data_IF_989454418270
#
_entry.id   IF_989454418270
#
_cell.length_a   1.000
_cell.length_b   1.000
_cell.length_c   1.000
_cell.angle_alpha   90.00
_cell.angle_beta   90.00
_cell.angle_gamma   90.00
#
_symmetry.space_group_name_H-M   'P 1'
#
loop_
_entity.id
_entity.type
_entity.pdbx_description
1 polymer ?
#
# COMPACT_ATOMS: atom_id res chain seq x y z
N UNK A 1 -8.95 -2.97 -2.80
CA UNK A 1 -7.73 -2.92 -1.98
C UNK A 1 -7.36 -1.77 -1.56
N UNK A 2 -5.75 -1.61 -0.53
CA UNK A 2 -5.70 -0.05 -0.26
C UNK A 2 -3.93 0.11 -0.57
N UNK A 3 -3.91 1.56 -0.94
CA UNK A 3 -2.37 1.55 -0.87
C UNK A 3 -1.78 2.37 0.39
N UNK A 4 -0.84 2.17 0.45
CA UNK A 4 0.28 2.68 1.45
C UNK A 4 1.10 3.35 1.32
N UNK A 5 1.73 4.16 1.92
CA UNK A 5 2.76 5.61 0.93
C UNK A 5 2.91 5.48 2.59
N UNK A 6 4.87 5.75 2.71
CA UNK A 6 5.75 6.29 3.64
C UNK A 6 6.45 7.35 3.42
N UNK A 7 7.08 8.25 3.79
CA UNK A 7 8.39 8.93 3.88
C UNK A 7 9.58 9.07 5.22
N UNK A 8 10.12 9.24 5.06
CA UNK A 8 11.21 9.79 6.51
C UNK A 8 12.33 10.74 5.66
N UNK A 9 12.00 12.18 5.77
CA UNK A 9 12.52 13.25 4.76
C UNK A 9 12.50 14.55 6.02
N UNK A 10 13.54 14.77 7.20
CA UNK A 10 13.55 15.70 7.46
C UNK A 10 13.70 16.93 7.52
N UNK A 11 13.94 17.05 5.94
CA UNK A 11 13.85 18.64 5.68
C UNK A 11 13.29 18.79 4.29
N UNK A 12 12.17 18.03 4.54
CA UNK A 12 10.78 18.33 3.59
C UNK A 12 9.90 17.95 4.16
N UNK A 13 8.80 18.90 3.23
CA UNK A 13 7.48 18.50 3.54
C UNK A 13 6.55 17.51 3.20
N UNK A 14 6.75 16.53 4.72
CA UNK A 14 6.79 14.97 4.21
C UNK A 14 5.11 14.87 3.75
N UNK A 15 4.19 15.58 4.47
CA UNK A 15 2.91 15.54 4.36
C UNK A 15 2.43 16.11 3.07
N UNK A 16 3.05 17.01 2.33
CA UNK A 16 2.67 17.06 1.02
C UNK A 16 3.20 16.58 0.12
N UNK A 17 4.26 15.67 0.35
CA UNK A 17 4.91 14.01 -0.05
C UNK A 17 3.93 12.56 -0.08
N UNK A 18 3.70 12.87 0.95
CA UNK A 18 2.51 11.67 0.65
C UNK A 18 1.22 12.09 0.68
N UNK A 19 0.70 13.19 0.46
CA UNK A 19 -0.31 13.75 -0.07
C UNK A 19 -0.12 13.06 -1.96
N UNK A 20 0.49 13.55 -2.65
CA UNK A 20 1.06 13.03 -4.05
C UNK A 20 1.30 11.46 -4.03
N UNK A 21 2.27 11.16 -3.03
CA UNK A 21 2.10 9.58 -2.76
C UNK A 21 0.83 9.03 -3.29
N UNK A 22 -0.17 9.00 -2.19
CA UNK A 22 -1.54 9.04 -1.84
C UNK A 22 -2.45 9.36 -3.21
N UNK A 23 -2.27 10.46 -3.48
CA UNK A 23 -2.86 10.83 -5.14
C UNK A 23 -2.04 9.88 -6.21
N UNK A 24 -1.37 9.42 -6.99
CA UNK A 24 -0.84 8.04 -7.63
C UNK A 24 -1.55 6.87 -7.17
N UNK A 25 -1.79 7.05 -6.15
CA UNK A 25 -2.70 5.61 -5.57
C UNK A 25 -4.02 5.64 -5.09
N UNK A 26 -4.23 6.09 -5.68
CA UNK A 26 -6.00 6.36 -4.92
C UNK A 26 -6.76 5.72 -6.69
N UNK A 27 -6.34 4.97 -7.37
CA UNK A 27 -6.98 3.61 -8.20
C UNK A 27 -6.95 2.77 -6.94
N UNK A 28 -6.49 2.33 -5.48
CA UNK A 28 -6.18 1.54 -5.14
C UNK A 28 -7.47 1.57 -4.61
N UNK A 29 -7.83 2.52 -3.77
CA UNK A 29 -9.11 2.68 -3.23
C UNK A 29 -9.54 4.34 -2.92
N UNK A 30 -11.02 4.49 -2.84
CA UNK A 30 -11.74 5.84 -2.77
C UNK A 30 -12.63 5.97 -1.82
N UNK A 31 -12.66 5.55 -1.02
CA UNK A 31 -13.65 5.61 0.16
C UNK A 31 -12.76 6.44 1.35
N UNK A 32 -11.60 6.22 1.80
CA UNK A 32 -11.14 6.97 2.55
C UNK A 32 -9.41 7.60 2.31
N UNK A 33 -9.22 8.77 2.97
CA UNK A 33 -7.26 8.50 2.74
C UNK A 33 -7.19 9.24 4.41
N UNK A 34 -5.91 8.98 4.45
CA UNK A 34 -5.67 9.41 5.76
C UNK A 34 -4.09 9.57 5.35
N UNK A 35 -3.67 11.12 6.09
CA UNK A 35 -1.90 11.01 6.71
C UNK A 35 -1.41 11.58 8.51
N UNK A 36 -0.76 10.63 8.55
CA UNK A 36 -0.04 10.66 9.80
C UNK A 36 1.41 11.63 9.51
N UNK A 37 1.71 12.09 10.91
CA UNK A 37 3.04 12.42 10.32
C UNK A 37 3.66 12.79 11.99
N UNK A 38 5.07 12.75 12.26
CA UNK A 38 5.79 12.71 13.72
C UNK A 38 7.16 13.54 13.71
N UNK A 39 6.91 14.37 14.33
CA UNK A 39 8.06 15.30 14.29
C UNK A 39 8.66 14.77 15.41
N UNK A 40 9.20 13.46 16.04
CA UNK A 40 10.29 12.75 17.03
C UNK A 40 9.87 12.10 18.28
N UNK A 41 8.42 12.82 18.47
CA UNK A 41 7.13 12.53 19.74
C UNK A 41 6.42 12.76 19.33
N UNK A 42 5.63 13.86 18.80
CA UNK A 42 4.45 14.09 18.68
C UNK A 42 3.70 13.59 16.92
N UNK A 43 2.85 12.83 17.43
CA UNK A 43 1.90 12.52 16.16
C UNK A 43 0.77 13.27 16.18
N UNK A 44 1.11 13.66 14.59
CA UNK A 44 -0.72 14.65 14.42
C UNK A 44 -0.97 13.63 13.08
N UNK A 45 -2.58 12.88 13.08
CA UNK A 45 -3.25 12.20 11.99
C UNK A 45 -4.49 13.05 11.92
N UNK A 46 -4.63 13.01 10.43
CA UNK A 46 -5.92 13.39 9.59
C UNK A 46 -6.34 12.21 8.67
N UNK A 47 -7.51 11.96 9.18
CA UNK A 47 -7.71 10.74 8.23
C UNK A 47 -9.73 11.04 8.13
N UNK A 48 -10.17 10.91 6.99
CA UNK A 48 -11.85 11.10 6.45
C UNK A 48 -11.73 10.38 5.44
N UNK A 49 -13.48 10.27 4.85
CA UNK A 49 -13.80 9.69 4.30
C UNK A 49 -13.85 10.65 2.68
N UNK A 50 -14.15 9.84 1.49
CA UNK A 50 -13.28 10.29 0.39
C UNK A 50 -12.42 10.15 -0.49
N UNK A 51 -11.90 10.93 -1.08
CA UNK A 51 -10.91 11.06 -1.96
C UNK A 51 -9.83 11.44 -1.58
N UNK A 52 -8.63 11.22 -1.52
CA UNK A 52 -7.58 12.53 -1.47
C UNK A 52 -7.41 13.51 -1.16
N UNK A 53 -7.50 14.05 -2.08
CA UNK A 53 -8.08 15.57 -2.60
C UNK A 53 -9.19 16.09 -2.41
N UNK A 54 -10.12 15.48 -1.39
CA UNK A 54 -11.27 15.52 -1.07
C UNK A 54 -10.91 16.00 0.80
N UNK A 55 -10.35 14.94 1.04
CA UNK A 55 -10.17 14.87 2.44
C UNK A 55 -8.35 16.18 2.59
N UNK A 56 -7.93 16.41 2.27
CA UNK A 56 -6.67 17.08 2.17
C UNK A 56 -7.01 18.29 1.50
N UNK A 57 -7.12 19.73 2.25
CA UNK A 57 -6.50 21.11 1.56
C UNK A 57 -5.29 21.70 2.05
N UNK A 58 -4.80 22.34 1.31
CA UNK A 58 -3.70 23.25 2.05
C UNK A 58 -3.90 23.78 3.17
N UNK A 59 -4.94 24.08 3.71
CA UNK A 59 -5.15 24.57 5.19
C UNK A 59 -4.71 23.00 6.35
N UNK A 60 -5.39 21.61 5.76
CA UNK A 60 -4.89 20.64 6.78
C UNK A 60 -3.52 20.37 6.45
N UNK A 61 -3.02 20.00 4.95
CA UNK A 61 -1.67 19.94 5.10
C UNK A 61 -0.84 20.87 5.60
N UNK A 62 -1.01 21.99 5.84
CA UNK A 62 0.12 22.75 6.73
C UNK A 62 0.28 22.39 8.37
N UNK A 63 -0.83 21.70 8.64
CA UNK A 63 -0.93 21.38 10.08
C UNK A 63 -0.21 20.24 10.44
N UNK A 64 0.02 19.53 9.31
CA UNK A 64 0.83 18.09 9.77
C UNK A 64 2.62 18.50 9.24
N UNK A 65 3.23 18.86 10.04
CA UNK A 65 4.45 19.03 10.23
C UNK A 65 5.31 17.82 10.79
N UNK A 66 6.51 17.40 10.68
CA UNK A 66 7.13 16.30 11.10
C UNK A 66 8.17 16.11 9.82
N UNK A 67 8.87 14.92 10.66
CA UNK A 67 10.03 14.44 9.77
C UNK A 67 9.94 13.28 8.94
N UNK A 68 8.72 12.44 9.54
CA UNK A 68 8.42 11.23 8.98
C UNK A 68 7.21 11.19 8.50
N UNK A 69 6.20 10.57 7.51
CA UNK A 69 4.82 10.56 7.45
C UNK A 69 4.60 9.23 6.66
N UNK A 70 3.07 8.88 7.28
CA UNK A 70 2.61 7.62 6.20
C UNK A 70 1.13 7.81 5.78
N UNK A 71 1.08 7.87 5.14
CA UNK A 71 -0.55 7.52 4.48
C UNK A 71 -1.12 6.42 3.90
N UNK A 72 -2.34 6.12 3.60
CA UNK A 72 -2.99 5.36 3.39
C UNK A 72 -4.52 5.68 2.58
N UNK A 73 -4.98 4.95 1.38
CA UNK A 73 -6.05 4.96 0.80
C UNK A 73 -7.05 3.96 0.65
N UNK A 74 -8.03 3.96 1.24
CA UNK A 74 -9.01 2.74 1.42
C UNK A 74 -10.08 2.12 0.66
N UNK A 75 -9.88 1.18 0.41
CA UNK A 75 -11.05 0.19 -0.53
C UNK A 75 -11.52 -0.69 0.52
N UNK A 76 -13.04 -0.85 0.51
CA UNK A 76 -13.74 -2.42 1.46
C UNK A 76 -13.97 -2.68 0.55
N UNK A 77 -13.28 -3.93 1.41
CA UNK A 77 -13.25 -5.63 1.17
C UNK A 77 -13.94 -6.24 2.01
N UNK A 78 -13.55 -5.36 3.47
CA UNK A 78 -14.31 -6.38 4.38
C UNK A 78 -14.36 -5.02 5.55
N UNK A 79 -15.17 -5.46 6.31
CA UNK A 79 -15.38 -4.28 7.54
C UNK A 79 -16.58 -3.26 6.98
N UNK A 80 -17.17 -2.22 7.67
CA UNK A 80 -18.11 -1.36 7.06
C UNK A 80 -17.50 -0.19 6.83
N UNK A 81 -18.33 0.58 6.05
CA UNK A 81 -17.98 2.05 5.36
C UNK A 81 -17.87 2.92 6.10
N UNK A 82 -17.33 2.39 7.19
CA UNK A 82 -17.34 3.69 8.69
C UNK A 82 -16.15 4.78 8.89
N UNK A 83 -16.29 5.70 8.87
CA UNK A 83 -15.37 6.54 9.10
C UNK A 83 -14.03 5.85 10.45
N UNK A 84 -14.58 5.32 11.40
CA UNK A 84 -13.74 4.70 12.03
C UNK A 84 -12.83 3.78 11.58
N UNK A 85 -12.91 2.92 10.56
CA UNK A 85 -12.18 2.28 9.63
C UNK A 85 -11.30 3.06 8.72
N UNK A 86 -11.27 3.89 8.48
CA UNK A 86 -10.27 4.98 8.05
C UNK A 86 -8.91 4.70 8.36
N UNK A 87 -8.21 4.71 7.71
CA UNK A 87 -6.61 5.04 8.01
C UNK A 87 -5.33 6.01 7.64
N UNK A 88 -4.49 6.04 8.40
CA UNK A 88 -3.79 5.48 9.54
C UNK A 88 -4.51 5.40 10.52
N UNK A 89 -3.95 3.91 11.33
CA UNK A 89 -4.62 3.90 12.71
C UNK A 89 -3.99 3.86 13.64
N UNK A 90 -4.44 4.78 15.19
CA UNK A 90 -3.59 5.34 15.98
C UNK A 90 -3.77 4.21 17.31
N UNK A 91 -2.37 3.17 17.95
CA UNK A 91 -2.44 2.59 18.90
C UNK A 91 -1.79 2.93 19.87
N UNK A 92 -2.71 3.41 21.12
CA UNK A 92 -1.67 3.44 22.38
C UNK A 92 -1.46 1.91 23.12
N UNK A 93 -0.58 1.91 23.07
CA UNK A 93 0.04 0.44 23.94
C UNK A 93 0.87 0.80 25.25
N UNK A 94 0.81 -0.61 26.19
CA UNK A 94 1.88 -0.49 27.35
C UNK A 94 3.27 0.19 26.89
N UNK A 95 3.59 -0.15 25.93
CA UNK A 95 5.04 -0.11 25.57
C UNK A 95 5.36 0.86 24.54
N UNK A 96 4.47 1.52 23.78
CA UNK A 96 4.53 2.41 22.48
C UNK A 96 3.10 2.90 21.86
N UNK A 97 3.33 3.93 21.53
CA UNK A 97 1.85 4.56 20.45
C UNK A 97 2.43 4.41 19.00
N UNK A 98 1.76 3.09 18.64
CA UNK A 98 2.08 3.13 16.67
C UNK A 98 0.42 3.67 16.38
N UNK A 99 0.84 4.13 15.25
CA UNK A 99 0.33 4.16 13.71
C UNK A 99 0.39 3.52 12.13
N UNK A 100 -0.31 2.98 12.09
CA UNK A 100 0.17 2.39 10.92
C UNK A 100 -1.25 2.31 10.14
N UNK A 101 -0.75 1.64 8.47
CA UNK A 101 -1.43 1.88 7.48
C UNK A 101 -1.02 0.09 6.70
N UNK A 102 -2.46 -0.40 6.53
CA UNK A 102 -2.46 -1.94 6.40
C UNK A 102 -2.84 -2.17 4.79
N UNK A 103 -2.64 -2.50 3.64
CA UNK A 103 -2.95 -3.25 2.73
C UNK A 103 -3.01 -4.98 2.54
N UNK A 104 -4.31 -5.60 2.99
CA UNK A 104 -4.00 -7.14 3.08
C UNK A 104 -5.59 -6.98 4.06
N UNK A 105 -5.23 -8.41 3.86
CA UNK A 105 -6.41 -9.22 4.91
C UNK A 105 -5.81 -10.40 5.98
N UNK A 106 -6.11 -10.30 7.11
CA UNK A 106 -5.29 -11.42 7.94
C UNK A 106 -6.53 -12.39 7.91
N UNK A 107 -6.32 -13.62 8.19
CA UNK A 107 -7.06 -15.07 8.06
C UNK A 107 -6.96 -15.03 9.71
N UNK A 108 -6.48 -14.68 10.36
CA UNK A 108 -6.89 -15.41 12.26
C UNK A 108 -6.70 -13.91 12.82
N UNK A 109 -7.41 -12.91 12.40
CA UNK A 109 -7.80 -11.96 13.17
C UNK A 109 -8.22 -11.94 14.17
N UNK A 110 -9.63 -12.59 14.05
CA UNK A 110 -10.92 -13.13 15.07
C UNK A 110 -10.10 -13.68 16.30
N UNK A 111 -9.13 -14.66 15.97
CA UNK A 111 -8.52 -15.59 17.18
C UNK A 111 -7.72 -14.56 18.00
N UNK A 112 -6.59 -13.57 16.99
CA UNK A 112 -5.75 -12.53 17.93
C UNK A 112 -6.68 -11.21 18.41
N UNK A 113 -7.89 -11.40 18.22
CA UNK A 113 -8.90 -10.21 19.03
C UNK A 113 -9.05 -10.90 20.18
N UNK A 114 -9.65 -12.12 20.43
CA UNK A 114 -9.71 -12.82 21.41
C UNK A 114 -8.64 -13.10 22.56
N UNK A 115 -7.64 -13.26 21.63
CA UNK A 115 -6.34 -13.24 22.58
C UNK A 115 -5.76 -12.03 23.43
N UNK A 116 -6.08 -10.90 22.57
CA UNK A 116 -5.61 -9.53 22.94
C UNK A 116 -6.96 -8.93 23.80
N UNK A 117 -7.96 -9.19 23.88
CA UNK A 117 -9.06 -8.82 24.68
C UNK A 117 -8.78 -9.93 26.34
N UNK A 118 -8.53 -10.93 26.26
CA UNK A 118 -8.33 -11.42 27.44
C UNK A 118 -6.95 -10.92 28.13
N UNK A 119 -5.91 -10.55 27.22
CA UNK A 119 -4.76 -9.56 28.01
C UNK A 119 -5.12 -8.14 28.26
N UNK A 120 -6.81 -8.26 28.32
CA UNK A 120 -7.19 -6.64 28.87
C UNK A 120 -7.24 -5.48 27.84
N UNK A 121 -6.71 -5.61 26.06
CA UNK A 121 -6.33 -4.78 25.49
C UNK A 121 -8.02 -4.33 24.68
N UNK A 122 -8.15 -3.37 24.67
CA UNK A 122 -9.85 -3.30 24.12
C UNK A 122 -9.69 -2.22 22.67
N UNK A 123 -10.19 -2.77 21.33
CA UNK A 123 -10.24 -2.63 20.14
C UNK A 123 -11.17 -1.85 19.77
N UNK A 124 -11.21 -0.90 19.24
CA UNK A 124 -12.34 -0.08 18.97
C UNK A 124 -12.66 -0.30 17.63
N UNK A 125 -12.35 -0.67 16.71
CA UNK A 125 -12.62 -0.92 15.37
C UNK A 125 -12.53 -2.54 14.93
N UNK A 126 -13.32 -2.87 13.92
CA UNK A 126 -13.16 -4.05 13.26
C UNK A 126 -12.28 -4.23 12.93
N UNK A 127 -11.29 -3.48 12.29
CA UNK A 127 -10.18 -3.76 11.49
C UNK A 127 -9.29 -4.61 11.42
N UNK A 128 -8.88 -5.38 10.64
CA UNK A 128 -7.42 -6.38 11.09
C UNK A 128 -6.43 -4.92 11.42
N UNK A 129 -6.17 -3.88 11.20
CA UNK A 129 -4.98 -2.99 10.88
C UNK A 129 -4.64 -2.51 12.64
N UNK A 130 -6.22 -2.70 13.23
CA UNK A 130 -5.73 -2.22 14.48
C UNK A 130 -5.56 -3.73 15.22
N UNK A 131 -5.51 -5.10 14.96
CA UNK A 131 -4.91 -6.18 15.45
C UNK A 131 -3.09 -6.02 15.76
N UNK A 132 -2.98 -5.56 14.33
CA UNK A 132 -1.42 -5.55 13.63
C UNK A 132 -0.88 -4.45 15.24
N UNK A 133 -1.61 -3.19 14.73
CA UNK A 133 -1.48 -2.04 15.81
C UNK A 133 -1.50 -2.63 17.47
N UNK A 134 -2.26 -3.17 17.83
CA UNK A 134 -2.47 -3.69 18.72
C UNK A 134 -1.36 -4.46 19.36
N UNK A 135 -0.80 -5.39 18.71
CA UNK A 135 0.36 -6.14 18.91
C UNK A 135 1.94 -5.85 18.95
N UNK A 136 2.07 -5.28 18.08
CA UNK A 136 3.00 -4.08 18.29
C UNK A 136 3.22 -2.96 19.24
N UNK A 137 2.16 -2.31 19.59
CA UNK A 137 2.20 -0.91 20.78
C UNK A 137 2.02 -1.92 22.41
N UNK A 138 1.83 -3.12 22.53
CA UNK A 138 1.80 -3.69 23.40
C UNK A 138 3.09 -4.65 23.73
N UNK A 139 4.20 -4.88 22.73
CA UNK A 139 4.88 -6.01 23.14
C UNK A 139 5.92 -4.68 23.62
N UNK A 140 6.77 -5.26 24.73
CA UNK A 140 7.57 -4.42 25.28
C UNK A 140 9.32 -4.53 24.93
N UNK A 141 9.40 -5.41 24.19
CA UNK A 141 10.68 -5.62 23.09
C UNK A 141 11.02 -4.20 22.47
N UNK A 142 12.25 -4.09 21.58
CA UNK A 142 12.84 -3.32 21.16
C UNK A 142 12.11 -3.12 19.56
N UNK A 143 11.30 -2.09 18.85
CA UNK A 143 10.34 -1.61 17.77
C UNK A 143 10.48 -2.74 16.69
N UNK A 144 12.24 -3.35 16.40
CA UNK A 144 12.16 -4.40 15.19
C UNK A 144 11.73 -5.54 15.69
N UNK A 145 11.67 -5.80 16.81
CA UNK A 145 12.08 -6.95 17.59
C UNK A 145 10.03 -7.31 17.95
N UNK A 146 10.00 -6.33 18.49
CA UNK A 146 8.09 -6.28 18.53
C UNK A 146 7.06 -6.55 17.20
N UNK A 147 8.09 -5.44 16.29
CA UNK A 147 7.40 -5.93 14.41
C UNK A 147 7.74 -7.77 13.82
N UNK A 148 8.45 -7.74 14.11
CA UNK A 148 8.86 -9.39 14.15
C UNK A 148 8.18 -10.22 14.27
N UNK A 149 7.86 -9.93 16.33
CA UNK A 149 7.14 -10.98 17.05
C UNK A 149 5.80 -10.80 16.29
N UNK A 150 4.89 -9.51 16.09
CA UNK A 150 4.05 -9.39 15.69
C UNK A 150 3.69 -9.95 13.79
N UNK A 151 4.73 -10.06 13.01
CA UNK A 151 4.93 -10.72 12.28
C UNK A 151 4.53 -12.49 11.99
N UNK A 152 5.14 -13.07 12.97
CA UNK A 152 5.02 -14.27 13.83
C UNK A 152 4.06 -14.83 13.64
N UNK A 153 3.08 -14.10 14.65
CA UNK A 153 1.79 -14.18 14.67
C UNK A 153 0.63 -14.22 13.89
N UNK A 154 1.26 -13.32 12.82
CA UNK A 154 -0.11 -12.78 11.58
C UNK A 154 0.13 -13.74 10.85
N UNK A 155 -1.49 -14.19 10.31
CA UNK A 155 -1.63 -15.22 8.83
C UNK A 155 -2.51 -14.19 8.08
N UNK A 156 -2.27 -14.56 6.74
CA UNK A 156 -2.85 -14.22 5.64
C UNK A 156 -1.83 -12.81 4.78
N UNK A 157 -2.42 -11.81 4.13
CA UNK A 157 -2.23 -11.19 3.47
C UNK A 157 -1.80 -9.94 4.63
N UNK A 158 -0.39 -9.07 4.56
CA UNK A 158 0.18 -8.00 5.50
C UNK A 158 1.12 -7.24 4.19
N UNK A 159 0.81 -5.90 3.89
CA UNK A 159 1.70 -4.78 3.59
C UNK A 159 1.56 -3.79 4.90
N UNK A 160 2.22 -3.36 5.10
CA UNK A 160 1.98 -2.46 6.40
C UNK A 160 3.16 -1.25 6.58
N UNK A 161 2.84 0.11 6.46
CA UNK A 161 3.26 1.00 6.86
C UNK A 161 3.01 2.19 7.96
N UNK A 162 4.67 1.66 8.90
CA UNK A 162 4.00 1.94 10.27
C UNK A 162 4.84 3.63 10.77
N UNK A 163 4.32 4.59 11.86
CA UNK A 163 5.24 4.88 12.40
C UNK A 163 5.42 5.10 14.29
N UNK A 164 6.65 4.20 14.81
CA UNK A 164 6.38 4.38 16.15
C UNK A 164 7.79 4.87 16.52
N UNK A 165 8.34 5.18 18.26
CA UNK A 165 9.23 6.10 18.31
C UNK A 165 10.30 6.94 17.52
N UNK A 166 9.30 7.63 16.07
CA UNK A 166 10.28 8.75 15.67
C UNK A 166 10.69 7.16 14.04
N UNK A 167 10.45 6.45 14.42
CA UNK A 167 11.13 5.46 12.90
C UNK A 167 9.97 4.24 12.24
N UNK A 168 10.19 5.11 10.89
CA UNK A 168 9.25 4.69 9.49
C UNK A 168 9.39 3.29 9.23
N UNK A 169 8.06 2.24 9.66
CA UNK A 169 8.70 0.93 9.34
C UNK A 169 7.84 0.27 8.24
N UNK A 170 8.70 -0.31 7.35
CA UNK A 170 7.86 -0.87 6.56
C UNK A 170 7.65 -2.75 6.45
N UNK A 171 6.78 -3.61 6.23
CA UNK A 171 6.98 -5.15 6.35
C UNK A 171 5.64 -5.65 5.81
N UNK A 172 6.34 -6.78 4.68
CA UNK A 172 5.71 -7.41 4.54
C UNK A 172 5.33 -8.76 4.70
N UNK A 173 3.99 -9.43 4.56
CA UNK A 173 3.78 -10.74 4.90
C UNK A 173 4.72 -11.97 3.93
N UNK A 174 5.17 -13.32 4.50
CA UNK A 174 5.99 -14.09 4.23
C UNK A 174 6.12 -14.51 3.05
N UNK A 175 5.22 -14.44 2.24
CA UNK A 175 4.56 -14.64 0.42
C UNK A 175 4.86 -13.25 -0.33
N UNK A 176 4.88 -12.85 0.76
CA UNK A 176 4.99 -11.23 -0.25
C UNK A 176 3.76 -10.90 -1.03
N UNK A 177 2.20 -11.44 -0.53
CA UNK A 177 1.39 -11.05 -1.20
C UNK A 177 0.72 -9.91 -2.35
N UNK A 178 0.97 -8.85 -1.14
CA UNK A 178 1.00 -7.83 -1.60
C UNK A 178 1.97 -6.90 -1.83
N UNK A 179 2.34 -5.82 -2.82
CA UNK A 179 3.55 -5.39 -2.83
C UNK A 179 3.93 -4.37 -2.19
N UNK A 180 5.09 -3.95 -1.85
CA UNK A 180 5.97 -2.72 -1.40
C UNK A 180 7.19 -3.00 -2.01
N UNK A 181 7.56 -1.64 -2.64
CA UNK A 181 8.45 -0.89 -3.06
C UNK A 181 9.46 -0.04 -2.00
N UNK A 182 10.69 -0.06 -1.60
CA UNK A 182 11.39 0.28 -1.07
C UNK A 182 12.11 1.81 -2.45
N UNK A 183 11.84 3.29 -2.33
CA UNK A 183 12.44 4.27 -3.01
C UNK A 183 13.34 5.19 -2.86
N UNK A 184 13.98 5.93 -3.04
CA UNK A 184 14.62 6.73 -2.57
C UNK A 184 14.94 8.69 -3.04
N UNK A 185 14.88 9.79 -2.57
CA UNK A 185 14.53 10.90 -3.11
C UNK A 185 16.12 11.66 -2.42
N UNK A 186 16.77 11.86 -3.01
CA UNK A 186 18.21 11.64 -2.80
C UNK A 186 18.41 10.62 -1.66
N UNK A 187 18.99 11.05 -0.35
CA UNK A 187 18.91 10.61 0.73
C UNK A 187 18.15 10.42 1.86
N UNK A 188 16.51 10.53 1.42
CA UNK A 188 15.36 10.65 1.99
C UNK A 188 14.80 9.46 1.59
N UNK A 189 14.50 8.56 2.57
CA UNK A 189 13.69 6.96 1.90
C UNK A 189 11.94 6.95 1.67
N UNK A 190 11.69 5.92 0.78
CA UNK A 190 9.67 6.43 0.71
C UNK A 190 9.38 4.70 0.74
N UNK A 191 8.49 4.47 0.71
CA UNK A 191 8.09 3.47 0.70
C UNK A 191 6.88 3.67 0.06
N UNK A 192 6.38 2.68 -0.74
CA UNK A 192 4.74 2.59 -1.33
C UNK A 192 4.72 1.49 -2.12
N UNK A 193 3.41 1.03 -1.81
CA UNK A 193 2.57 -0.29 -2.71
C UNK A 193 2.63 -0.31 -4.02
N UNK A 194 3.05 0.78 -4.53
CA UNK A 194 3.47 1.06 -6.31
C UNK A 194 4.62 2.10 -6.53
N UNK A 195 5.47 1.60 -7.69
CA UNK A 195 6.59 2.02 -8.13
C UNK A 195 5.82 3.68 -8.82
N UNK A 196 4.61 4.11 -9.49
CA UNK A 196 3.97 5.01 -9.45
C UNK A 196 3.92 5.87 -9.02
N UNK A 197 3.85 5.85 -7.77
CA UNK A 197 3.57 6.71 -6.25
C UNK A 197 4.85 7.38 -6.25
N UNK A 198 6.35 6.56 -6.39
CA UNK A 198 7.90 6.99 -5.83
C UNK A 198 8.13 8.00 -7.40
N UNK A 199 7.49 7.27 -8.50
CA UNK A 199 7.63 8.45 -9.97
C UNK A 199 6.83 9.92 -9.72
N UNK A 200 5.69 10.05 -9.25
CA UNK A 200 5.28 11.00 -9.29
C UNK A 200 6.04 12.45 -8.10
N UNK A 201 6.51 11.17 -6.60
CA UNK A 201 7.10 12.26 -6.38
C UNK A 201 8.83 12.37 -6.26
N UNK A 202 9.15 11.61 -7.83
CA UNK A 202 10.61 12.55 -7.88
C UNK A 202 11.23 10.91 -6.94
N UNK A 203 10.95 9.92 -6.16
CA UNK A 203 11.90 8.95 -5.88
C UNK A 203 12.33 7.79 -7.01
N UNK A 204 13.55 7.74 -6.73
CA UNK A 204 14.20 6.51 -7.86
C UNK A 204 13.94 5.36 -6.81
N UNK A 205 13.36 4.61 -7.88
CA UNK A 205 13.37 2.67 -7.53
C UNK A 205 14.89 1.91 -7.18
N UNK A 206 14.88 1.98 -5.64
CA UNK A 206 16.10 1.13 -4.79
C UNK A 206 15.90 -0.62 -4.69
N UNK A 207 14.05 -1.10 -4.44
CA UNK A 207 13.97 -2.45 -4.91
C UNK A 207 12.58 -2.26 -4.31
N UNK A 208 12.22 -4.01 -4.29
CA UNK A 208 11.44 -4.04 -3.60
C UNK A 208 11.37 -4.63 -2.34
N UNK A 209 10.56 -4.67 -1.58
CA UNK A 209 11.06 -5.01 -0.27
C UNK A 209 10.64 -6.42 -0.02
N UNK A 210 11.58 -7.36 0.55
CA UNK A 210 11.26 -8.83 0.12
C UNK A 210 10.10 -9.85 0.84
N UNK A 211 9.54 -10.76 0.43
CA UNK A 211 8.64 -11.49 1.58
C UNK A 211 9.43 -11.76 2.57
N UNK A 212 8.75 -11.54 3.88
CA UNK A 212 8.98 -11.60 5.55
C UNK A 212 9.89 -10.50 5.58
N UNK A 213 10.03 -9.68 5.21
CA UNK A 213 11.06 -8.15 4.99
C UNK A 213 10.46 -7.25 6.25
N UNK A 214 11.14 -7.27 6.86
CA UNK A 214 10.89 -5.64 7.99
C UNK A 214 12.15 -4.68 7.27
N UNK A 215 11.54 -3.49 6.61
CA UNK A 215 12.39 -1.97 6.83
C UNK A 215 12.30 -1.07 7.93
N UNK A 216 13.19 -0.77 8.65
CA UNK A 216 12.95 0.56 9.76
C UNK A 216 14.30 1.52 9.47
N UNK A 217 13.64 3.13 8.93
CA UNK A 217 14.52 4.01 8.48
C UNK A 217 14.23 5.15 10.16
N UNK A 218 14.99 5.27 10.57
CA UNK A 218 15.48 6.55 11.24
C UNK A 218 16.64 7.43 11.38
N UNK A 219 16.63 8.59 12.22
CA UNK A 219 17.87 9.34 11.80
C UNK A 219 19.36 8.66 11.71
N UNK A 220 19.34 7.23 12.26
CA UNK A 220 20.33 6.14 11.70
C UNK A 220 20.54 5.43 10.33
N UNK A 221 19.36 6.28 9.58
CA UNK A 221 19.32 5.39 8.48
C UNK A 221 17.75 4.40 8.26
N UNK A 222 18.41 3.85 6.95
CA UNK A 222 17.68 2.69 6.60
C UNK A 222 18.72 1.00 6.99
N UNK A 223 17.56 0.04 8.01
CA UNK A 223 18.25 -1.19 8.30
C UNK A 223 17.10 -2.24 7.37
N UNK A 224 17.60 -2.99 7.32
CA UNK A 224 16.82 -4.41 6.94
C UNK A 224 17.27 -5.50 7.54
N UNK A 225 15.87 -5.75 7.95
CA UNK A 225 16.01 -7.36 8.58
C UNK A 225 15.12 -8.31 7.83
N UNK A 226 14.95 -9.56 7.80
CA UNK A 226 14.40 -10.74 7.05
C UNK A 226 13.99 -11.19 8.66
N UNK A 227 12.97 -11.11 8.96
CA UNK A 227 11.96 -11.40 10.12
C UNK A 227 11.40 -12.66 9.89
N UNK A 228 10.65 -13.40 8.65
CA UNK A 228 9.94 -14.13 8.55
C UNK A 228 10.65 -15.19 7.14
N UNK A 229 11.33 -16.21 7.39
CA UNK A 229 11.77 -16.72 6.19
C UNK A 229 11.01 -16.52 4.83
N UNK A 230 11.03 -16.25 3.34
CA UNK A 230 10.03 -16.86 2.16
C UNK A 230 9.25 -17.92 2.65
N UNK A 231 8.01 -17.78 2.03
CA UNK A 231 7.01 -19.11 2.06
C UNK A 231 7.11 -19.32 0.60
N UNK A 232 7.16 -20.76 0.66
CA UNK A 232 6.51 -21.24 -1.25
C UNK A 232 7.51 -20.38 -2.77
N UNK A 233 8.32 -19.44 -2.58
CA UNK A 233 8.98 -19.04 -3.36
C UNK A 233 8.24 -17.82 -3.56
N UNK A 234 8.09 -17.17 -2.72
CA UNK A 234 6.45 -16.31 -2.92
C UNK A 234 5.17 -16.41 -3.62
N UNK A 235 4.04 -15.80 -3.51
CA UNK A 235 2.80 -15.53 -3.78
C UNK A 235 2.13 -14.30 -4.48
N UNK A 236 3.12 -13.42 -4.61
CA UNK A 236 2.44 -11.90 -5.18
C UNK A 236 1.70 -12.32 -6.14
N UNK A 237 0.22 -11.49 -5.16
CA UNK A 237 -0.90 -11.65 -6.11
C UNK A 237 -1.17 -11.46 -7.63
N UNK A 238 -1.64 -12.02 -8.39
CA UNK A 238 -1.83 -12.53 -9.98
C UNK A 238 -2.71 -11.43 -10.47
N UNK A 239 -3.49 -11.04 -9.49
CA UNK A 239 -4.48 -9.94 -9.84
C UNK A 239 -4.51 -8.09 -9.79
N UNK A 240 -2.56 -8.39 -9.14
CA UNK A 240 -2.02 -7.01 -9.46
C UNK A 240 -1.89 -7.00 -11.05
N UNK A 241 -1.27 -7.70 -11.48
CA UNK A 241 -0.66 -7.78 -13.02
C UNK A 241 -2.42 -7.40 -13.80
N UNK A 242 -3.50 -8.65 -13.56
CA UNK A 242 -4.73 -8.22 -14.32
C UNK A 242 -5.48 -7.15 -14.45
N UNK A 243 -5.46 -6.85 -13.44
CA UNK A 243 -6.52 -4.97 -12.76
C UNK A 243 -6.38 -4.18 -11.81
N UNK A 244 -5.60 -4.85 -10.73
CA UNK A 244 -5.81 -3.78 -9.56
C UNK A 244 -4.70 -2.42 -9.61
N UNK A 245 -2.81 -3.08 -10.21
CA UNK A 245 -2.00 -2.21 -10.70
C UNK A 245 -2.19 -0.98 -11.64
N UNK A 246 -1.66 0.26 -11.36
CA UNK A 246 -1.63 1.00 -12.56
C UNK A 246 -0.91 0.45 -13.41
N UNK A 247 -1.09 0.83 -14.78
CA UNK A 247 0.01 -0.26 -16.02
C UNK A 247 1.62 0.70 -16.30
N UNK A 248 1.81 1.79 -15.31
CA UNK A 248 3.07 2.17 -15.48
C UNK A 248 3.65 1.64 -14.18
N UNK A 249 2.90 0.70 -13.27
CA UNK A 249 3.69 0.42 -12.18
C UNK A 249 4.34 -0.98 -12.54
N UNK A 250 5.70 -1.06 -12.04
CA UNK A 250 6.77 -2.29 -11.93
C UNK A 250 6.27 -3.14 -11.02
N UNK A 251 6.42 -4.34 -11.12
CA UNK A 251 6.37 -5.72 -10.15
C UNK A 251 7.00 -6.52 -10.68
N UNK A 252 7.73 -7.53 -9.96
CA UNK A 252 8.76 -8.19 -10.06
C UNK A 252 9.92 -8.17 -10.83
N UNK A 253 10.41 -6.57 -10.89
CA UNK A 253 10.51 -6.32 -12.35
C UNK A 253 10.35 -6.06 -13.31
N UNK A 254 9.03 -6.85 -13.63
CA UNK A 254 7.85 -6.35 -15.10
C UNK A 254 7.32 -5.38 -14.68
N UNK A 255 6.82 -4.52 -15.92
CA UNK A 255 5.79 -3.58 -15.75
C UNK A 255 4.48 -3.98 -16.34
N UNK A 256 3.88 -3.90 -15.52
CA UNK A 256 1.98 -3.73 -15.78
C UNK A 256 1.77 -3.90 -16.93
N UNK A 257 2.20 -2.88 -17.65
CA UNK A 257 1.06 -2.85 -19.01
C UNK A 257 1.63 -3.64 -20.01
N UNK A 258 3.32 -3.94 -20.01
CA UNK A 258 3.49 -5.15 -21.01
C UNK A 258 2.82 -6.39 -20.39
N UNK A 259 2.90 -6.91 -19.30
CA UNK A 259 2.00 -7.93 -19.09
C UNK A 259 0.72 -7.87 -19.54
N UNK A 260 0.09 -6.64 -19.55
CA UNK A 260 -1.62 -6.90 -19.89
C UNK A 260 -1.48 -6.67 -21.21
N UNK A 261 -0.73 -6.39 -22.41
CA UNK A 261 -0.48 -6.55 -23.44
C UNK A 261 0.24 -7.85 -24.28
N UNK A 262 0.92 -8.56 -23.37
CA UNK A 262 1.26 -10.55 -23.47
C UNK A 262 0.13 -10.94 -23.42
N UNK A 263 -0.93 -10.74 -22.28
CA UNK A 263 -2.48 -11.62 -21.88
C UNK A 263 -3.16 -11.34 -23.03
N UNK A 264 -3.19 -10.09 -23.89
CA UNK A 264 -3.75 -9.86 -25.32
C UNK A 264 -3.27 -10.88 -26.22
N UNK A 265 -2.12 -10.52 -26.28
CA UNK A 265 -1.27 -11.33 -27.49
C UNK A 265 -1.92 -12.86 -27.22
N UNK A 266 -1.58 -13.31 -25.79
CA UNK A 266 -1.77 -14.99 -25.09
C UNK A 266 -3.28 -14.98 -25.73
N UNK A 267 -4.51 -14.47 -25.43
CA UNK A 267 -5.73 -14.48 -25.95
C UNK A 267 -6.03 -14.48 -27.78
N UNK A 268 -5.13 -13.84 -27.98
CA UNK A 268 -5.37 -13.89 -29.85
C UNK A 268 -4.84 -15.21 -30.21
N UNK A 269 -3.84 -15.82 -29.63
CA UNK A 269 -3.45 -17.02 -29.90
C UNK A 269 -4.08 -18.60 -29.09
N UNK A 270 -4.89 -18.00 -28.68
CA UNK A 270 -6.09 -19.33 -27.77
C UNK A 270 -7.17 -19.30 -28.45
N UNK A 271 -7.78 -17.91 -28.40
CA UNK A 271 -9.21 -17.74 -28.93
C UNK A 271 -9.07 -16.57 -30.25
N UNK A 272 -8.69 -16.87 -31.71
CA UNK A 272 -8.84 -16.32 -32.64
C UNK A 272 -10.44 -16.10 -33.42
N UNK A 273 -10.50 -14.87 -34.38
CA UNK A 273 -11.76 -14.82 -34.23
C UNK A 273 -11.59 -14.10 -35.61
N UNK A 274 -12.13 -14.45 -36.73
CA UNK A 274 -12.63 -13.14 -37.85
C UNK A 274 -13.23 -12.10 -37.44
N UNK A 275 -12.67 -10.49 -37.58
CA UNK A 275 -13.57 -9.42 -37.06
C UNK A 275 -13.20 -8.33 -37.48
N UNK A 276 -13.96 -7.16 -37.78
CA UNK A 276 -13.76 -6.12 -38.49
C UNK A 276 -13.14 -4.99 -37.64
N UNK A 277 -13.32 -5.29 -36.38
CA UNK A 277 -12.49 -4.31 -35.16
C UNK A 277 -11.90 -4.75 -33.90
N UNK A 278 -10.95 -4.46 -33.06
CA UNK A 278 -10.56 -4.64 -32.00
C UNK A 278 -10.76 -3.41 -30.87
N UNK A 279 -11.82 -3.00 -29.67
CA UNK A 279 -11.42 -2.31 -28.76
C UNK A 279 -12.12 -2.21 -27.98
N UNK A 280 -11.41 -2.12 -26.46
CA UNK A 280 -11.30 -1.87 -25.11
C UNK A 280 -12.68 -1.36 -24.74
N UNK A 281 -12.90 -2.13 -23.99
CA UNK A 281 -13.34 -1.21 -22.37
C UNK A 281 -12.42 -0.58 -21.52
N UNK A 282 -12.60 0.58 -21.98
CA UNK A 282 -11.75 1.83 -20.96
C UNK A 282 -11.79 1.66 -19.73
N UNK A 283 -11.32 2.11 -18.49
CA UNK A 283 -9.65 2.31 -18.95
C UNK A 283 -8.78 0.66 -19.12
N UNK A 284 -9.12 -0.46 -18.38
CA UNK A 284 -8.78 -1.22 -17.99
C UNK A 284 -8.31 -2.21 -19.01
N UNK A 285 -9.25 -2.46 -19.79
CA UNK A 285 -8.87 -3.38 -20.72
C UNK A 285 -7.84 -3.14 -22.42
N UNK A 286 -7.95 -1.76 -22.44
CA UNK A 286 -6.87 -1.23 -23.55
C UNK A 286 -5.66 -1.76 -23.50
N UNK A 287 -4.78 -2.16 -22.59
CA UNK A 287 -3.44 -2.71 -23.24
C UNK A 287 -4.11 -4.18 -23.75
N UNK A 288 -4.66 -4.65 -22.73
CA UNK A 288 -4.85 -6.30 -23.44
C UNK A 288 -5.62 -6.37 -24.72
N UNK A 289 -6.44 -5.34 -25.68
CA UNK A 289 -6.69 -4.66 -26.56
C UNK A 289 -5.94 -4.25 -27.53
N UNK A 290 -4.92 -3.88 -27.07
CA UNK A 290 -3.37 -3.26 -28.06
C UNK A 290 -3.09 -5.06 -28.55
N UNK A 291 -2.70 -5.67 -27.83
CA UNK A 291 -1.72 -7.00 -27.75
C UNK A 291 -2.55 -7.53 -28.87
N UNK A 292 -4.42 -7.71 -28.33
CA UNK A 292 -4.55 -8.79 -29.49
C UNK A 292 -4.79 -8.28 -30.62
N UNK A 293 -5.00 -6.66 -31.12
CA UNK A 293 -5.07 -6.51 -31.99
C UNK A 293 -3.76 -6.34 -32.75
N UNK A 294 -2.76 -6.25 -32.18
CA UNK A 294 -1.40 -6.23 -32.80
C UNK A 294 -1.36 -7.98 -33.21
N UNK A 295 -1.44 -9.03 -32.36
CA UNK A 295 -1.30 -10.11 -32.63
C UNK A 295 -2.37 -11.13 -33.71
N UNK A 296 -3.62 -9.85 -33.99
CA UNK A 296 -4.18 -10.60 -34.95
C UNK A 296 -4.15 -10.21 -36.05
N UNK A 297 -3.92 -8.71 -36.17
CA UNK A 297 -3.85 -7.58 -37.85
C UNK A 297 -5.29 -7.39 -37.73
N UNK A 298 -5.97 -7.17 -36.73
CA UNK A 298 -7.46 -7.00 -36.72
C UNK A 298 -7.41 -5.14 -36.08
N UNK A 299 -7.86 -4.15 -37.54
CA UNK A 299 -7.79 -3.22 -36.55
C UNK A 299 -7.99 -3.02 -35.15
N UNK A 300 -7.28 -1.97 -34.04
CA UNK A 300 -7.85 -1.18 -33.11
C UNK A 300 -8.06 -0.08 -33.39
N UNK A 301 -9.58 0.15 -32.28
CA UNK A 301 -10.20 1.26 -32.37
C UNK A 301 -10.91 1.63 -30.90
N UNK A 302 -10.91 2.66 -30.70
CA UNK A 302 -11.71 3.46 -29.53
C UNK A 302 -13.51 3.17 -29.93
N UNK A 303 -13.90 2.34 -29.34
CA UNK A 303 -15.62 2.38 -29.99
C UNK A 303 -16.20 2.42 -28.68
N UNK A 304 -15.77 2.71 -27.46
CA UNK A 304 -16.08 2.90 -25.82
C UNK A 304 -15.48 4.01 -25.60
N UNK A 305 -15.98 5.04 -25.18
CA UNK A 305 -15.09 6.25 -24.53
C UNK A 305 -16.40 5.99 -22.78
N UNK A 306 -15.12 6.28 -21.99
CA UNK A 306 -15.53 6.31 -20.39
C UNK A 306 -15.33 8.29 -19.67
N UNK A 307 -16.88 8.47 -19.47
CA UNK A 307 -16.98 9.45 -18.91
C UNK A 307 -16.04 9.85 -17.05
N UNK A 308 -15.24 10.81 -17.47
CA UNK A 308 -14.48 10.46 -16.36
C UNK A 308 -14.84 11.90 -15.48
N UNK A 309 -16.11 12.02 -15.56
CA UNK A 309 -16.92 13.21 -14.63
C UNK A 309 -18.21 11.98 -13.84
N UNK A 310 -18.29 11.05 -14.17
CA UNK A 310 -19.06 9.95 -13.66
C UNK A 310 -18.57 8.84 -13.18
#
# INVERSE_FOLDING_TARGET
MCGVFGIRAPERDVARVTYFGLFALQHRGQESAGIAVSDGGRLTVIRDMGLVAQVFTEQSLRGLQGDVAIGHTRYSTTGSTHWTNAQPIVQHGRARTVTLGHNGNLTNAATLRDELAADGIRLSTTSDTEVIAALIANDPAPLEDAVANAMNRLEGAYTVVALADGTLVGFRDPYGFRPLALGRIDEDHVLASETCALDLVGAALEREVAPGELVAIDDQGLRSRQALQQANGGALCLFEFIYLARPDTTLGGIEVHAVRVRMGEQLAAEAPVEADLVMPVPDSGTPAAIGFARATGIPFSEGLIKNRYV
#
